data_IF_529551826480
#
_entry.id   IF_529551826480
#
_cell.length_a   1.000
_cell.length_b   1.000
_cell.length_c   1.000
_cell.angle_alpha   90.00
_cell.angle_beta   90.00
_cell.angle_gamma   90.00
#
_symmetry.space_group_name_H-M   'P 1'
#
loop_
_entity.id
_entity.type
_entity.pdbx_description
1 polymer ?
#
# COMPACT_ATOMS: atom_id res chain seq x y z
N UNK A 1 6.14 13.45 25.38
CA UNK A 1 5.09 12.87 25.74
C UNK A 1 4.51 12.97 24.51
N UNK A 2 4.24 11.92 24.22
CA UNK A 2 3.15 11.51 22.62
C UNK A 2 2.02 12.29 22.13
N UNK A 3 1.53 12.98 22.23
CA UNK A 3 0.03 13.29 21.84
C UNK A 3 -0.81 12.47 20.87
N UNK A 4 -1.68 12.12 21.51
CA UNK A 4 -2.86 11.23 20.86
C UNK A 4 -3.55 11.64 19.67
N UNK A 5 -3.30 10.89 18.82
CA UNK A 5 -4.20 11.83 17.76
C UNK A 5 -5.16 10.94 17.57
N UNK A 6 -6.00 11.96 17.34
CA UNK A 6 -7.31 11.84 17.45
C UNK A 6 -7.72 11.25 16.60
N UNK A 7 -9.21 10.29 16.29
CA UNK A 7 -9.58 9.54 15.24
C UNK A 7 -9.86 10.60 14.08
N UNK A 8 -9.49 10.99 13.29
CA UNK A 8 -10.26 12.04 12.35
C UNK A 8 -11.09 10.77 11.47
N UNK A 9 -12.26 10.71 11.71
CA UNK A 9 -13.37 10.18 10.83
C UNK A 9 -13.11 10.76 9.24
N UNK A 10 -12.25 10.75 8.10
CA UNK A 10 -12.49 10.92 7.30
C UNK A 10 -13.57 10.11 6.54
N UNK A 11 -14.61 11.34 5.78
CA UNK A 11 -15.67 10.76 5.31
C UNK A 11 -16.01 9.99 3.98
N UNK A 12 -16.16 8.50 4.31
CA UNK A 12 -16.13 7.39 3.22
C UNK A 12 -16.94 8.09 2.00
N UNK A 13 -16.61 8.51 0.75
CA UNK A 13 -18.05 8.92 -0.27
C UNK A 13 -17.56 10.48 -0.98
N UNK A 14 -16.70 11.51 -0.28
CA UNK A 14 -16.07 12.15 -1.71
C UNK A 14 -15.56 11.73 -2.93
N UNK A 15 -15.33 11.97 -3.51
CA UNK A 15 -14.93 12.10 -4.79
C UNK A 15 -13.45 12.32 -4.62
N UNK A 16 -12.36 11.78 -4.53
CA UNK A 16 -10.95 12.67 -3.75
C UNK A 16 -10.46 13.35 -4.83
N UNK A 17 -11.37 14.49 -5.56
CA UNK A 17 -10.45 15.16 -6.51
C UNK A 17 -10.19 16.22 -5.11
N UNK A 18 -9.05 16.85 -5.49
CA UNK A 18 -8.06 17.93 -4.84
C UNK A 18 -7.69 17.54 -3.49
N UNK A 19 -7.27 16.56 -2.80
CA UNK A 19 -6.69 16.37 -1.16
C UNK A 19 -4.95 17.22 -1.71
N UNK A 20 -4.62 18.10 -0.96
CA UNK A 20 -3.76 19.06 -0.62
C UNK A 20 -2.73 18.32 0.57
N UNK A 21 -1.08 18.92 0.35
CA UNK A 21 -0.49 18.82 1.83
C UNK A 21 -1.27 18.98 2.99
N UNK A 22 -1.78 20.15 2.92
CA UNK A 22 -2.81 20.52 4.25
C UNK A 22 -3.83 20.02 4.52
N UNK A 23 -4.15 18.47 4.01
CA UNK A 23 -5.16 17.60 4.48
C UNK A 23 -4.76 16.61 5.17
N UNK A 24 -2.91 16.62 5.20
CA UNK A 24 -2.47 15.59 5.90
C UNK A 24 -1.22 16.28 6.89
N UNK A 25 -1.71 16.72 8.11
CA UNK A 25 -0.82 17.18 9.18
C UNK A 25 0.33 15.99 9.29
N UNK A 26 1.56 15.62 8.99
CA UNK A 26 2.39 15.25 9.66
C UNK A 26 2.82 14.10 8.75
N UNK A 27 1.90 13.75 7.24
CA UNK A 27 2.62 13.16 5.94
C UNK A 27 4.03 13.50 5.35
N UNK A 28 5.17 12.81 5.68
CA UNK A 28 5.87 13.19 5.19
C UNK A 28 6.55 12.57 3.71
N UNK A 29 5.50 11.81 2.99
CA UNK A 29 5.77 10.18 2.47
C UNK A 29 5.73 9.87 2.59
N UNK A 30 6.02 8.45 1.80
CA UNK A 30 6.02 7.16 1.99
C UNK A 30 7.25 7.27 3.02
N UNK A 31 7.27 5.93 3.67
CA UNK A 31 8.12 5.44 4.67
C UNK A 31 9.87 5.03 3.76
N UNK A 32 10.36 5.26 3.96
CA UNK A 32 11.90 4.87 3.54
C UNK A 32 12.17 3.35 3.44
N UNK A 33 12.67 2.63 3.30
CA UNK A 33 13.34 1.47 3.23
C UNK A 33 13.88 0.80 4.78
N UNK A 34 14.75 2.05 4.92
CA UNK A 34 15.49 1.65 5.90
C UNK A 34 14.42 1.93 7.35
N UNK A 35 13.32 3.11 7.21
CA UNK A 35 12.66 3.33 8.34
C UNK A 35 11.24 2.03 8.39
N UNK A 36 11.07 1.55 7.46
CA UNK A 36 10.12 0.11 7.08
C UNK A 36 10.93 -1.23 7.62
N UNK A 37 12.38 -1.12 7.62
CA UNK A 37 13.03 -1.75 8.47
C UNK A 37 13.29 -1.68 9.57
N UNK A 38 13.27 -0.89 10.58
CA UNK A 38 13.61 -0.41 11.72
C UNK A 38 11.73 -0.57 12.49
N UNK A 39 10.78 -0.19 11.65
CA UNK A 39 9.64 -0.16 12.61
C UNK A 39 9.17 -1.37 13.74
N UNK A 40 8.51 -0.83 14.62
CA UNK A 40 7.78 -1.95 15.52
C UNK A 40 6.99 -2.82 14.70
N UNK A 41 6.26 -3.81 14.98
CA UNK A 41 5.78 -4.93 14.41
C UNK A 41 4.35 -4.18 14.16
N UNK A 42 3.88 -3.43 15.37
CA UNK A 42 2.51 -3.24 15.22
C UNK A 42 2.64 -1.30 14.97
N UNK A 43 3.50 -1.02 14.58
CA UNK A 43 3.95 0.52 14.10
C UNK A 43 3.00 0.21 12.40
N UNK A 44 2.72 1.64 12.02
CA UNK A 44 2.16 1.97 10.97
C UNK A 44 3.27 2.42 9.78
N UNK A 45 3.26 1.88 8.95
CA UNK A 45 3.95 2.09 7.58
C UNK A 45 3.45 2.72 6.16
N UNK A 46 3.86 2.92 5.35
CA UNK A 46 3.19 4.05 4.31
C UNK A 46 3.72 3.52 2.64
N UNK A 47 3.09 3.12 2.37
CA UNK A 47 4.16 2.40 1.10
C UNK A 47 3.01 2.82 -0.29
N UNK A 48 3.43 2.88 -1.34
CA UNK A 48 3.12 2.82 -2.96
C UNK A 48 2.71 1.67 -3.46
N UNK A 49 2.06 1.62 -4.76
CA UNK A 49 1.50 0.66 -5.73
C UNK A 49 0.73 1.03 -6.93
N UNK A 50 1.42 1.02 -8.03
CA UNK A 50 0.56 0.97 -9.23
C UNK A 50 0.06 -0.11 -9.00
N UNK A 51 -1.46 0.37 -10.13
CA UNK A 51 -2.20 -0.63 -10.16
C UNK A 51 -3.18 -0.59 -11.38
N UNK A 52 -4.31 -0.70 -11.21
CA UNK A 52 -5.51 -0.57 -12.05
C UNK A 52 -6.57 -0.41 -11.14
N UNK A 53 -7.59 0.75 -12.31
CA UNK A 53 -8.44 1.23 -11.19
C UNK A 53 -9.87 0.27 -10.63
N UNK A 54 -9.86 -0.48 -10.97
CA UNK A 54 -10.76 -1.84 -10.45
C UNK A 54 -10.08 -2.60 -9.17
N UNK A 55 -9.00 -2.76 -9.25
CA UNK A 55 -8.28 -3.34 -7.88
C UNK A 55 -7.81 -2.13 -7.16
N UNK A 56 -7.98 -0.88 -7.23
CA UNK A 56 -7.57 0.25 -6.49
C UNK A 56 -9.08 0.64 -5.58
N UNK A 57 -10.16 0.37 -6.70
CA UNK A 57 -11.33 0.47 -5.96
C UNK A 57 -11.54 -0.72 -5.18
N UNK A 58 -10.96 -2.18 -5.86
CA UNK A 58 -11.73 -3.13 -4.66
C UNK A 58 -10.53 -3.16 -2.91
N UNK A 59 -9.34 -2.52 -3.28
CA UNK A 59 -8.54 -2.26 -2.46
C UNK A 59 -8.91 -1.26 -0.94
N UNK A 60 -9.78 0.07 -1.99
CA UNK A 60 -9.68 1.08 -1.08
C UNK A 60 -11.56 0.54 -0.79
N UNK A 61 -12.72 -0.08 -1.39
CA UNK A 61 -14.02 -1.16 -0.31
C UNK A 61 -13.72 -1.58 0.48
N UNK A 62 -12.87 -2.57 0.42
CA UNK A 62 -12.49 -3.64 1.41
C UNK A 62 -11.38 -3.45 2.22
N UNK A 63 -10.98 -2.34 2.35
CA UNK A 63 -9.59 -2.05 3.19
C UNK A 63 -8.66 -3.09 3.53
N UNK A 64 -8.02 -3.60 2.68
CA UNK A 64 -7.58 -4.63 2.30
C UNK A 64 -5.96 -4.61 1.32
N UNK A 65 -5.14 -5.34 1.62
CA UNK A 65 -4.18 -5.24 0.62
C UNK A 65 -4.50 -5.56 -0.70
N UNK A 66 -4.76 -6.84 -1.19
CA UNK A 66 -5.15 -7.39 -2.07
C UNK A 66 -6.52 -6.95 -2.77
N UNK A 67 -7.60 -6.13 -1.94
CA UNK A 67 -9.00 -5.83 -2.30
C UNK A 67 -9.88 -6.80 -2.03
N UNK A 68 -9.39 -8.25 -1.14
CA UNK A 68 -9.82 -9.47 -0.58
C UNK A 68 -11.55 -9.26 -0.32
N UNK A 69 -12.48 -9.43 0.04
CA UNK A 69 -13.69 -9.16 0.73
C UNK A 69 -13.58 -9.24 2.40
N UNK A 70 -12.66 -9.82 2.90
CA UNK A 70 -12.81 -9.47 3.98
C UNK A 70 -11.58 -9.29 4.68
N UNK A 71 -11.04 -8.61 5.69
CA UNK A 71 -10.06 -8.62 6.20
C UNK A 71 -9.50 -9.55 7.59
N UNK A 72 -8.46 -10.22 7.61
CA UNK A 72 -7.76 -11.05 8.18
C UNK A 72 -6.83 -10.21 9.38
N UNK A 73 -7.60 -10.24 10.68
CA UNK A 73 -6.28 -9.43 11.57
C UNK A 73 -5.20 -10.36 11.81
N UNK A 74 -5.58 -11.86 11.69
CA UNK A 74 -4.42 -12.53 12.23
C UNK A 74 -3.48 -12.90 11.31
N UNK A 75 -3.72 -12.90 10.19
CA UNK A 75 -3.07 -13.27 8.83
C UNK A 75 -1.43 -13.52 8.80
N UNK A 76 -0.91 -12.26 9.30
CA UNK A 76 0.78 -12.19 9.87
C UNK A 76 1.31 -11.83 8.32
N UNK A 77 2.20 -11.93 7.73
CA UNK A 77 3.31 -11.19 7.26
C UNK A 77 3.40 -12.84 6.17
N UNK A 78 3.45 -12.55 4.69
CA UNK A 78 3.90 -13.58 3.83
C UNK A 78 5.58 -14.42 4.19
N UNK A 79 5.57 -15.68 4.21
CA UNK A 79 6.83 -16.19 4.32
C UNK A 79 8.12 -15.57 3.64
N UNK A 80 9.12 -15.86 3.87
CA UNK A 80 10.52 -15.58 3.18
C UNK A 80 10.52 -16.44 1.97
N UNK A 81 10.13 -17.55 1.51
CA UNK A 81 10.15 -18.93 0.72
C UNK A 81 8.89 -17.94 -0.03
N UNK A 82 7.53 -17.67 0.41
CA UNK A 82 6.45 -16.84 -0.16
C UNK A 82 6.89 -15.56 -1.53
N UNK A 83 7.89 -14.71 -0.61
CA UNK A 83 8.50 -13.81 -1.08
C UNK A 83 9.36 -14.51 -2.16
N UNK A 84 10.64 -15.19 -2.13
CA UNK A 84 11.31 -15.73 -2.87
C UNK A 84 10.45 -16.63 -4.45
N UNK A 85 9.52 -17.22 -3.90
CA UNK A 85 8.42 -17.92 -5.45
C UNK A 85 7.93 -16.81 -6.30
N UNK A 86 7.84 -15.07 -5.80
CA UNK A 86 7.33 -13.98 -6.75
C UNK A 86 8.41 -13.94 -7.42
N UNK A 87 9.75 -14.43 -7.64
CA UNK A 87 10.75 -14.54 -8.45
C UNK A 87 10.93 -14.73 -9.77
N UNK A 88 10.83 -14.67 -11.15
CA UNK A 88 11.26 -15.04 -11.99
C UNK A 88 9.44 -15.95 -12.61
N UNK A 89 8.72 -15.57 -12.09
CA UNK A 89 7.49 -16.02 -12.61
C UNK A 89 7.11 -17.10 -12.25
N UNK A 90 7.07 -17.67 -10.88
CA UNK A 90 6.39 -19.21 -10.43
C UNK A 90 4.89 -19.13 -10.68
N UNK A 91 4.90 -19.85 -11.77
CA UNK A 91 3.14 -20.47 -12.01
C UNK A 91 3.11 -21.67 -11.66
N UNK A 92 3.69 -22.01 -10.46
CA UNK A 92 3.18 -23.85 -10.00
C UNK A 92 1.53 -23.53 -9.55
N UNK A 93 0.77 -24.68 -9.68
CA UNK A 93 -0.34 -24.99 -9.28
C UNK A 93 -1.02 -24.21 -8.32
N UNK A 94 -1.68 -23.25 -7.60
CA UNK A 94 -1.77 -22.83 -6.47
C UNK A 94 -1.04 -21.77 -6.24
N UNK A 95 -0.15 -21.21 -6.60
CA UNK A 95 0.68 -20.11 -6.42
C UNK A 95 -0.23 -18.64 -6.89
N UNK A 96 -0.38 -18.15 -5.45
CA UNK A 96 -0.80 -16.55 -6.20
C UNK A 96 0.58 -15.67 -5.77
N UNK A 97 0.34 -15.11 -6.86
CA UNK A 97 1.29 -13.80 -6.81
C UNK A 97 0.45 -12.73 -5.34
N UNK A 98 1.66 -12.50 -4.78
CA UNK A 98 1.15 -11.36 -3.30
C UNK A 98 0.65 -9.89 -3.82
N UNK A 99 0.13 -9.05 -3.30
CA UNK A 99 0.53 -7.90 -3.52
C UNK A 99 1.76 -7.42 -3.17
N UNK A 100 2.07 -6.42 -3.93
CA UNK A 100 3.44 -5.74 -4.00
C UNK A 100 3.20 -4.45 -3.84
N UNK A 101 4.01 -3.87 -2.83
CA UNK A 101 4.00 -2.31 -3.07
C UNK A 101 5.72 -1.98 -2.51
N UNK A 102 5.56 -0.88 -2.97
CA UNK A 102 7.18 0.34 -2.73
C UNK A 102 7.66 1.33 -1.90
N UNK A 103 8.36 1.59 -1.56
CA UNK A 103 8.57 2.77 -1.10
C UNK A 103 9.20 4.11 -1.69
N UNK A 104 9.13 3.76 -3.80
CA UNK A 104 9.79 4.48 -4.45
C UNK A 104 8.47 4.60 -5.21
N UNK A 105 8.44 6.03 -5.01
CA UNK A 105 7.19 6.25 -5.73
C UNK A 105 7.20 5.55 -7.71
N UNK A 106 8.41 6.20 -8.00
CA UNK A 106 8.46 6.31 -9.53
C UNK A 106 8.61 4.44 -10.45
N UNK A 107 9.00 3.76 -9.20
CA UNK A 107 8.26 2.05 -9.16
C UNK A 107 6.91 1.88 -9.41
N UNK A 108 6.40 2.82 -8.35
CA UNK A 108 4.76 2.43 -8.34
C UNK A 108 4.39 3.09 -9.99
N UNK A 109 4.66 4.53 -10.41
CA UNK A 109 4.28 5.16 -11.61
C UNK A 109 4.50 3.85 -12.62
N UNK A 110 5.78 3.00 -12.85
CA UNK A 110 6.28 2.06 -13.43
C UNK A 110 5.20 1.18 -13.61
N UNK A 111 4.76 1.10 -12.93
CA UNK A 111 3.54 -0.67 -12.89
C UNK A 111 2.18 -0.06 -13.03
N UNK A 112 2.15 1.30 -12.61
CA UNK A 112 0.87 1.46 -12.32
C UNK A 112 0.17 1.05 -14.36
N UNK A 113 -1.67 0.43 -14.25
CA UNK A 113 -2.67 0.57 -15.21
C UNK A 113 -3.50 1.01 -15.59
N UNK A 114 -3.28 2.69 -14.63
CA UNK A 114 -4.51 3.81 -14.38
C UNK A 114 -4.58 3.73 -13.26
N UNK A 115 -4.07 3.33 -12.34
CA UNK A 115 -4.13 3.85 -10.74
C UNK A 115 -2.84 4.04 -9.91
N UNK A 116 -2.99 4.77 -9.38
CA UNK A 116 -1.58 4.10 -8.08
C UNK A 116 -2.26 5.37 -6.87
N UNK A 117 -1.88 3.75 -5.92
CA UNK A 117 -2.17 3.54 -4.38
C UNK A 117 -1.27 4.25 -3.68
N UNK A 118 -1.57 4.74 -2.42
CA UNK A 118 -0.98 5.08 -0.82
C UNK A 118 -1.46 4.04 0.21
N UNK A 119 -0.80 3.40 0.35
CA UNK A 119 -1.64 2.67 2.03
C UNK A 119 -0.78 2.58 3.17
N UNK A 120 -1.67 2.66 4.25
CA UNK A 120 -0.96 2.63 5.81
C UNK A 120 -1.65 1.04 6.36
N UNK A 121 -0.77 0.74 6.80
CA UNK A 121 -0.79 -0.81 7.10
C UNK A 121 0.63 -1.55 7.67
N UNK A 122 -0.04 -2.11 9.25
CA UNK A 122 0.78 -2.82 10.13
C UNK A 122 2.26 -3.42 9.33
N UNK A 123 3.51 -3.16 10.26
CA UNK A 123 4.42 -3.96 9.46
C UNK A 123 4.45 -5.17 9.41
N UNK A 124 3.83 -5.69 10.73
CA UNK A 124 3.70 -7.18 10.86
C UNK A 124 3.07 -8.00 9.77
N UNK A 125 2.52 -7.28 8.39
CA UNK A 125 1.84 -8.00 7.61
C UNK A 125 2.13 -8.14 6.34
N UNK A 126 4.05 -6.84 6.52
CA UNK A 126 5.17 -7.03 5.05
C UNK A 126 5.94 -8.15 5.88
N UNK A 127 6.29 -8.49 4.54
CA UNK A 127 7.43 -9.31 4.33
C UNK A 127 8.30 -8.58 2.89
N UNK A 128 9.62 -8.28 3.40
CA UNK A 128 10.67 -7.56 2.26
C UNK A 128 9.92 -8.72 0.83
N UNK A 129 10.00 -8.34 -0.51
CA UNK A 129 10.02 -9.16 -1.74
C UNK A 129 11.43 -9.49 -1.44
N UNK A 130 12.23 -10.88 -2.33
CA UNK A 130 13.21 -10.67 -2.82
C UNK A 130 13.50 -10.04 -4.31
N UNK A 131 14.98 -9.68 -3.66
CA UNK A 131 15.53 -8.45 -5.43
C UNK A 131 16.26 -7.58 -4.76
N UNK A 132 16.96 -7.14 -5.26
CA UNK A 132 17.38 -5.67 -5.22
C UNK A 132 17.02 -4.52 -5.70
N UNK A 133 15.29 -4.90 -6.17
CA UNK A 133 14.41 -3.52 -6.12
C UNK A 133 13.46 -3.93 -4.72
N UNK A 134 13.31 -2.61 -4.36
CA UNK A 134 12.81 -2.48 -2.67
C UNK A 134 11.13 -3.20 -2.86
N UNK A 135 10.94 -3.90 -3.14
CA UNK A 135 9.35 -4.43 -2.83
C UNK A 135 8.95 -4.83 -1.28
N UNK A 136 7.75 -4.85 -1.14
CA UNK A 136 7.13 -5.09 0.35
C UNK A 136 5.67 -6.17 -0.18
N UNK A 137 5.70 -7.26 0.33
CA UNK A 137 4.61 -8.07 0.19
C UNK A 137 3.73 -8.00 0.97
N UNK A 138 2.32 -8.11 1.03
CA UNK A 138 1.20 -8.65 1.88
C UNK A 138 0.38 -9.52 1.67
N UNK A 139 -0.35 -10.51 2.70
CA UNK A 139 -1.38 -11.09 1.91
C UNK A 139 -2.68 -10.42 1.30
N UNK A 140 -3.60 -10.92 0.36
CA UNK A 140 -4.71 -10.02 0.01
C UNK A 140 -5.72 -9.72 0.83
N UNK A 141 -5.62 -10.54 2.21
CA UNK A 141 -6.50 -10.04 2.95
C UNK A 141 -5.99 -9.57 4.07
N UNK A 142 -4.65 -9.08 4.23
CA UNK A 142 -4.32 -8.31 5.22
C UNK A 142 -4.79 -6.43 5.58
N UNK A 143 -5.01 -6.96 6.35
CA UNK A 143 -6.06 -5.08 6.76
C UNK A 143 -4.99 -3.87 7.08
N UNK A 144 -5.78 -3.48 5.97
CA UNK A 144 -5.13 -1.66 5.92
C UNK A 144 -5.93 -0.64 7.41
N UNK A 145 -5.10 0.20 7.36
CA UNK A 145 -6.00 1.23 8.29
C UNK A 145 -6.42 2.31 7.42
N UNK A 146 -5.91 2.53 6.26
CA UNK A 146 -6.23 4.15 5.21
C UNK A 146 -5.56 3.53 4.03
N UNK A 147 -6.00 4.14 2.75
CA UNK A 147 -5.99 4.23 1.84
C UNK A 147 -6.29 5.58 0.96
N UNK A 148 -5.26 5.93 0.52
CA UNK A 148 -5.35 7.14 -1.17
C UNK A 148 -5.35 5.85 -2.11
N UNK A 149 -6.07 6.74 -3.17
CA UNK A 149 -5.52 6.03 -4.68
C UNK A 149 -6.12 7.15 -5.56
N UNK A 150 -5.67 7.24 -7.15
CA UNK A 150 -5.86 8.34 -7.97
C UNK A 150 -5.84 7.83 -9.30
N UNK A 151 -6.46 8.02 -10.14
CA UNK A 151 -6.42 7.68 -11.48
C UNK A 151 -5.50 7.73 -11.94
N UNK A 152 -4.19 7.33 -12.78
CA UNK A 152 -3.18 7.64 -13.06
C UNK A 152 -3.12 7.90 -14.64
N UNK A 153 -2.13 8.59 -15.10
CA UNK A 153 -2.90 9.10 -16.82
C UNK A 153 -3.68 9.87 -16.94
N UNK A 154 -4.32 10.36 -15.67
CA UNK A 154 -5.52 11.51 -16.17
C UNK A 154 -5.08 12.71 -15.45
N UNK A 155 -4.72 13.51 -17.20
CA UNK A 155 -4.39 15.35 -16.12
C UNK A 155 -5.49 15.83 -15.30
N UNK A 156 -6.50 15.59 -15.04
CA UNK A 156 -7.60 15.92 -14.18
C UNK A 156 -7.69 15.39 -12.98
N UNK A 157 -7.05 13.88 -12.68
CA UNK A 157 -7.05 13.82 -11.55
C UNK A 157 -5.94 14.02 -10.47
N UNK A 158 -6.94 14.20 -8.97
CA UNK A 158 -5.85 14.33 -7.83
C UNK A 158 -4.76 14.06 -7.64
N UNK A 159 -3.64 14.79 -7.68
CA UNK A 159 -2.24 14.17 -7.13
C UNK A 159 -2.27 13.21 -5.82
N UNK A 160 -1.42 12.16 -5.67
CA UNK A 160 -1.17 11.62 -4.30
C UNK A 160 -0.59 12.45 -3.68
N UNK A 161 -0.58 13.44 -2.41
CA UNK A 161 0.64 14.37 -1.56
C UNK A 161 2.11 13.57 -1.71
N UNK A 162 3.06 14.13 -1.97
CA UNK A 162 4.29 13.84 -1.76
C UNK A 162 4.61 13.07 -2.78
N UNK A 163 4.33 13.10 -3.85
CA UNK A 163 4.49 12.21 -5.30
C UNK A 163 6.03 12.89 -6.31
N UNK A 164 6.31 13.25 -5.76
CA UNK A 164 8.02 13.82 -5.88
C UNK A 164 8.96 12.93 -6.10
#
# INVERSE_FOLDING_TARGET
MFKSMQKGNLPLGRGFANLTKGDFPGFEGPYTEHQIQQAARDEMVILWRGTNVQNATAIGTNLTAGGAGSANLSCGSPTEEEARMQVGGYSGYGYRKQPEYTTNYKIAQQFARGAIICIWIKKMYLTKGSGSEGGWIAYPNAPLEQIYWTKYGDPHAARIPNAD
#
